data_IF_960143029340
#
_entry.id   IF_960143029340
#
_cell.length_a   1.000
_cell.length_b   1.000
_cell.length_c   1.000
_cell.angle_alpha   90.00
_cell.angle_beta   90.00
_cell.angle_gamma   90.00
#
_symmetry.space_group_name_H-M   'P 1'
#
loop_
_entity.id
_entity.type
_entity.pdbx_description
1 polymer ?
#
# COMPACT_ATOMS: atom_id res chain seq x y z
N UNK A 1 10.41 -30.77 -11.21
CA UNK A 1 10.20 -30.13 -9.85
C UNK A 1 9.01 -30.11 -9.13
N UNK A 2 9.43 -30.29 -7.94
CA UNK A 2 8.01 -30.66 -7.02
C UNK A 2 7.19 -29.30 -6.60
N UNK A 3 6.11 -29.09 -7.33
CA UNK A 3 5.25 -28.26 -7.15
C UNK A 3 5.29 -27.70 -5.98
N UNK A 4 5.86 -26.79 -5.35
CA UNK A 4 5.62 -25.81 -4.32
C UNK A 4 3.81 -24.85 -4.45
N UNK A 5 3.34 -25.97 -3.21
CA UNK A 5 1.56 -25.60 -3.62
C UNK A 5 1.50 -24.53 -3.32
N UNK A 6 0.62 -23.44 -4.40
CA UNK A 6 0.47 -22.02 -4.24
C UNK A 6 -0.21 -21.35 -2.76
N UNK A 7 0.55 -20.87 -2.53
CA UNK A 7 0.48 -20.41 -0.48
C UNK A 7 -1.10 -19.70 -0.86
N UNK A 8 -2.28 -20.22 -0.11
CA UNK A 8 -3.02 -19.81 0.14
C UNK A 8 -3.05 -18.11 0.60
N UNK A 9 -3.42 -17.38 -0.21
CA UNK A 9 -3.21 -16.10 0.06
C UNK A 9 -4.27 -15.62 0.74
N UNK A 10 -5.69 -16.20 0.81
CA UNK A 10 -6.71 -15.47 0.98
C UNK A 10 -6.47 -16.78 2.98
N UNK A 11 -6.57 -17.77 2.90
CA UNK A 11 -6.17 -17.90 4.06
C UNK A 11 -5.17 -16.89 5.14
N UNK A 12 -3.97 -16.83 4.11
CA UNK A 12 -2.90 -15.90 5.04
C UNK A 12 -3.17 -14.65 5.80
N UNK A 13 -4.04 -13.80 4.53
CA UNK A 13 -4.44 -12.44 5.05
C UNK A 13 -5.15 -12.68 5.47
N UNK A 14 -5.92 -13.85 5.91
CA UNK A 14 -7.06 -13.56 6.63
C UNK A 14 -6.78 -13.86 8.49
N UNK A 15 -5.40 -14.71 8.23
CA UNK A 15 -5.08 -15.26 9.75
C UNK A 15 -4.57 -13.66 10.31
N UNK A 16 -4.06 -12.39 9.22
CA UNK A 16 -3.57 -11.15 9.70
C UNK A 16 -4.54 -11.11 10.32
N UNK A 17 -5.58 -10.59 9.42
CA UNK A 17 -7.24 -10.13 9.74
C UNK A 17 -7.29 -10.70 11.17
N UNK A 18 -7.42 -11.54 11.30
CA UNK A 18 -7.67 -12.37 12.40
C UNK A 18 -7.09 -11.99 13.86
N UNK A 19 -5.79 -12.08 13.81
CA UNK A 19 -4.70 -11.40 15.03
C UNK A 19 -4.99 -9.60 14.70
N UNK A 20 -4.97 -9.12 13.76
CA UNK A 20 -5.56 -7.69 13.97
C UNK A 20 -6.76 -7.37 14.64
N UNK A 21 -7.95 -8.40 14.62
CA UNK A 21 -9.03 -8.15 15.40
C UNK A 21 -9.00 -8.29 16.62
N UNK A 22 -7.80 -9.19 16.95
CA UNK A 22 -7.63 -9.83 18.52
C UNK A 22 -6.56 -8.99 19.72
N UNK A 23 -5.92 -8.32 18.61
CA UNK A 23 -5.25 -6.98 19.36
C UNK A 23 -6.34 -5.63 19.52
N UNK A 24 -6.87 -5.68 18.13
CA UNK A 24 -7.43 -3.83 18.23
C UNK A 24 -8.97 -4.67 17.84
N UNK A 25 -9.63 -5.23 18.44
CA UNK A 25 -10.96 -5.55 18.52
C UNK A 25 -12.04 -4.00 18.05
N UNK A 26 -11.81 -2.82 18.13
CA UNK A 26 -12.43 -1.91 18.12
C UNK A 26 -12.12 -0.65 17.38
N UNK A 27 -11.24 -0.70 16.79
CA UNK A 27 -10.26 0.26 15.65
C UNK A 27 -11.05 0.56 15.04
N UNK A 28 -12.14 -0.51 14.12
CA UNK A 28 -12.79 -0.44 12.81
C UNK A 28 -14.14 1.15 13.62
N UNK A 29 -14.50 0.68 14.35
CA UNK A 29 -15.78 1.47 15.11
C UNK A 29 -15.03 3.09 15.73
N UNK A 30 -14.05 2.68 16.36
CA UNK A 30 -13.00 4.41 16.37
C UNK A 30 -13.03 5.09 15.22
N UNK A 31 -11.93 4.25 14.18
CA UNK A 31 -11.93 5.13 13.23
C UNK A 31 -12.88 5.68 12.45
N UNK A 32 -14.17 4.57 12.30
CA UNK A 32 -15.55 5.11 11.82
C UNK A 32 -16.46 6.57 12.00
N UNK A 33 -16.36 6.15 13.82
CA UNK A 33 -16.83 7.41 14.37
C UNK A 33 -15.76 8.79 14.09
N UNK A 34 -14.63 8.35 13.84
CA UNK A 34 -13.54 9.77 13.22
C UNK A 34 -13.86 10.23 12.34
N UNK A 35 -14.24 9.23 11.01
CA UNK A 35 -14.78 9.21 9.56
C UNK A 35 -16.12 9.89 9.83
N UNK A 36 -17.15 10.15 10.44
CA UNK A 36 -18.60 11.06 10.50
C UNK A 36 -17.97 12.17 10.98
N UNK A 37 -16.80 12.39 11.69
CA UNK A 37 -16.60 13.76 12.50
C UNK A 37 -15.68 14.62 11.45
N UNK A 38 -15.24 14.08 9.98
CA UNK A 38 -14.75 14.74 9.17
C UNK A 38 -15.16 16.04 8.60
N UNK A 39 -16.74 16.45 8.96
CA UNK A 39 -17.59 17.60 8.68
C UNK A 39 -17.83 18.27 9.43
N UNK A 40 -16.86 17.71 10.50
CA UNK A 40 -17.55 18.41 12.34
C UNK A 40 -16.15 19.65 11.94
N UNK A 41 -16.80 20.74 12.75
CA UNK A 41 -15.90 22.06 12.70
C UNK A 41 -14.55 22.20 12.71
N UNK A 42 -13.88 21.22 13.11
CA UNK A 42 -12.65 20.76 14.12
C UNK A 42 -11.42 19.71 12.82
N UNK A 43 -12.22 19.38 11.92
CA UNK A 43 -11.26 17.80 11.50
C UNK A 43 -11.51 17.96 10.25
N UNK A 44 -10.82 18.29 9.41
CA UNK A 44 -10.90 17.88 7.50
C UNK A 44 -9.78 17.31 7.49
N UNK A 45 -9.70 15.89 6.37
CA UNK A 45 -8.65 15.74 5.54
C UNK A 45 -9.22 15.65 4.23
N UNK A 46 -8.52 15.11 2.67
CA UNK A 46 -8.93 14.78 1.73
C UNK A 46 -10.23 14.23 1.75
N UNK A 47 -11.19 13.93 0.37
CA UNK A 47 -11.58 12.81 0.47
C UNK A 47 -11.15 11.45 -0.22
N UNK A 48 -10.46 11.65 -0.66
CA UNK A 48 -9.47 10.21 -1.34
C UNK A 48 -8.45 9.46 0.44
N UNK A 49 -8.60 10.27 1.28
CA UNK A 49 -7.68 9.82 2.52
C UNK A 49 -9.26 9.80 3.11
N UNK A 50 -8.90 7.77 3.87
CA UNK A 50 -9.51 7.81 5.03
C UNK A 50 -9.14 8.41 5.95
N UNK A 51 -9.86 8.24 7.57
CA UNK A 51 -9.57 9.15 8.62
C UNK A 51 -7.87 8.62 8.67
N UNK A 52 -6.92 10.08 8.72
CA UNK A 52 -5.75 10.22 8.78
C UNK A 52 -5.09 8.86 9.80
N UNK A 53 -3.90 8.89 10.03
CA UNK A 53 -3.13 8.09 10.62
C UNK A 53 -2.81 8.48 11.93
N UNK A 54 -2.88 9.97 12.32
CA UNK A 54 -2.86 10.57 12.95
C UNK A 54 -3.91 10.36 14.36
N UNK A 55 -5.19 9.79 13.88
CA UNK A 55 -6.30 9.19 14.30
C UNK A 55 -5.76 7.87 14.72
N UNK A 56 -5.51 7.00 14.20
CA UNK A 56 -4.95 5.61 14.62
C UNK A 56 -3.68 5.77 15.64
N UNK A 57 -2.75 6.73 15.75
CA UNK A 57 -2.16 7.18 16.76
C UNK A 57 -2.18 7.21 17.66
N UNK A 58 -3.84 8.63 17.96
CA UNK A 58 -4.49 8.82 18.68
C UNK A 58 -5.17 7.40 20.18
N UNK A 59 -5.43 6.55 18.85
CA UNK A 59 -6.20 5.53 19.48
C UNK A 59 -5.31 3.96 20.18
N UNK A 60 -4.06 4.38 19.42
CA UNK A 60 -3.37 3.54 20.14
C UNK A 60 -2.43 4.18 21.12
N UNK A 61 -2.00 5.55 21.20
CA UNK A 61 -1.97 6.26 22.39
C UNK A 61 -2.76 5.88 23.67
N UNK A 62 -4.52 5.67 23.51
CA UNK A 62 -5.02 5.55 24.37
C UNK A 62 -4.84 3.90 24.98
N UNK A 63 -3.98 3.25 23.96
CA UNK A 63 -4.00 2.08 24.82
C UNK A 63 -2.79 1.77 25.15
N UNK A 64 -1.99 3.16 25.53
CA UNK A 64 -0.73 2.57 25.70
C UNK A 64 0.10 1.93 24.60
N UNK A 65 0.11 1.75 23.77
CA UNK A 65 1.22 1.29 22.61
C UNK A 65 2.07 2.39 21.48
N UNK A 66 2.97 2.21 21.78
CA UNK A 66 3.68 3.18 21.51
C UNK A 66 4.69 2.91 20.36
N UNK A 67 5.03 1.62 19.32
CA UNK A 67 5.67 1.13 18.15
C UNK A 67 5.12 2.32 17.09
N UNK A 68 6.18 3.16 16.39
CA UNK A 68 5.63 3.49 14.83
C UNK A 68 5.34 2.03 14.02
N UNK A 69 5.75 1.02 13.95
CA UNK A 69 5.74 0.00 13.47
C UNK A 69 4.15 -0.56 13.31
N UNK A 70 3.57 -0.41 14.55
CA UNK A 70 1.99 -1.02 15.12
C UNK A 70 1.20 0.49 14.48
N UNK A 71 1.32 1.37 14.30
CA UNK A 71 0.57 2.50 13.35
C UNK A 71 0.73 1.84 12.06
N UNK A 72 1.58 1.55 11.05
CA UNK A 72 1.34 0.99 9.83
C UNK A 72 0.30 -0.21 9.91
N UNK A 73 0.55 -0.99 10.87
CA UNK A 73 -0.14 -2.72 10.67
C UNK A 73 -1.44 -2.44 11.20
N UNK A 74 -1.86 -1.30 12.29
CA UNK A 74 -3.55 -1.57 12.47
C UNK A 74 -3.94 -0.33 12.00
N UNK A 75 -3.36 0.53 11.36
CA UNK A 75 -4.17 1.16 10.22
C UNK A 75 -4.33 0.70 8.98
N UNK A 76 -3.38 -0.23 8.37
CA UNK A 76 -3.88 -0.94 7.02
C UNK A 76 -4.92 -2.00 7.28
N UNK A 77 -4.48 -3.06 8.00
CA UNK A 77 -5.21 -3.74 8.64
C UNK A 77 -6.86 -3.52 8.43
N UNK A 78 -6.86 -1.93 9.43
CA UNK A 78 -8.44 -1.59 9.83
C UNK A 78 -8.88 -1.18 8.00
N UNK A 79 -8.42 -0.62 7.42
CA UNK A 79 -9.00 0.12 6.48
C UNK A 79 -9.00 -1.22 5.76
N UNK A 80 -8.42 -2.17 5.28
CA UNK A 80 -8.17 -3.48 4.17
C UNK A 80 -9.81 -4.46 4.81
N UNK A 81 -10.08 -4.55 6.05
CA UNK A 81 -11.19 -5.07 6.36
C UNK A 81 -12.39 -3.99 5.85
N UNK A 82 -12.30 -2.97 5.33
CA UNK A 82 -13.45 -2.63 4.83
C UNK A 82 -14.09 -3.47 3.45
N UNK A 83 -13.20 -3.54 2.95
CA UNK A 83 -13.11 -4.17 1.31
C UNK A 83 -12.89 -5.82 1.18
N UNK A 84 -12.11 -5.62 2.17
CA UNK A 84 -11.21 -7.33 1.99
C UNK A 84 -11.15 -7.62 0.61
N UNK A 85 -10.25 -6.76 -0.36
CA UNK A 85 -9.68 -6.82 -1.69
C UNK A 85 -8.08 -7.88 -1.47
N UNK A 86 -8.08 -8.98 -2.08
CA UNK A 86 -6.99 -9.42 -2.91
C UNK A 86 -6.86 -9.36 -3.88
N UNK A 87 -5.60 -8.75 -4.25
CA UNK A 87 -5.82 -8.58 -5.79
C UNK A 87 -4.48 -9.15 -6.42
N UNK A 88 -4.37 -9.85 -7.29
CA UNK A 88 -3.82 -10.92 -8.03
C UNK A 88 -3.29 -10.54 -9.36
N UNK A 89 -2.29 -9.55 -10.00
CA UNK A 89 -1.86 -9.37 -11.40
C UNK A 89 -1.39 -10.44 -12.09
N UNK A 90 -1.83 -11.02 -13.25
CA UNK A 90 -1.40 -12.13 -14.04
C UNK A 90 0.18 -11.48 -14.39
N UNK A 91 0.93 -12.39 -15.31
CA UNK A 91 2.14 -12.01 -15.47
C UNK A 91 2.25 -11.11 -16.39
N UNK A 92 1.30 -10.66 -17.25
CA UNK A 92 0.99 -9.50 -18.52
C UNK A 92 1.18 -8.52 -17.70
N UNK A 93 -0.05 -8.15 -16.80
CA UNK A 93 0.03 -6.87 -16.26
C UNK A 93 1.27 -7.19 -15.50
N UNK A 94 1.56 -7.36 -14.79
CA UNK A 94 2.89 -7.32 -13.89
C UNK A 94 3.98 -7.11 -14.51
N UNK A 95 4.18 -7.95 -15.79
CA UNK A 95 5.57 -7.25 -16.57
C UNK A 95 5.17 -6.19 -17.30
N UNK A 96 4.02 -5.65 -17.83
CA UNK A 96 4.07 -4.47 -18.74
C UNK A 96 4.24 -2.88 -17.69
N UNK A 97 3.65 -3.20 -15.97
CA UNK A 97 4.04 -2.58 -15.19
C UNK A 97 5.43 -2.28 -14.35
N UNK A 98 6.10 -3.42 -14.57
CA UNK A 98 7.36 -2.93 -14.58
C UNK A 98 8.24 -2.77 -15.78
N UNK A 99 7.71 -3.28 -17.33
CA UNK A 99 8.64 -2.65 -18.27
C UNK A 99 8.33 -0.86 -17.97
N UNK A 100 6.99 -0.75 -18.17
CA UNK A 100 6.99 1.14 -17.90
C UNK A 100 8.03 1.76 -16.92
N UNK A 101 7.20 1.07 -15.60
CA UNK A 101 8.35 2.05 -14.56
C UNK A 101 9.68 2.17 -14.77
N UNK A 102 10.53 0.83 -15.15
CA UNK A 102 11.70 0.56 -15.76
C UNK A 102 11.74 2.37 -16.79
N UNK A 103 11.22 1.93 -18.21
CA UNK A 103 11.18 2.51 -19.00
C UNK A 103 11.40 4.34 -18.82
N UNK A 104 10.88 4.51 -17.71
CA UNK A 104 10.88 6.27 -17.06
C UNK A 104 12.02 6.38 -17.13
N UNK A 105 13.29 5.90 -16.61
CA UNK A 105 14.05 5.83 -16.00
C UNK A 105 15.20 5.74 -17.67
N UNK A 106 15.94 6.84 -17.91
CA UNK A 106 16.99 7.16 -18.84
C UNK A 106 18.00 6.89 -18.48
N UNK A 107 18.23 5.63 -17.98
CA UNK A 107 19.58 5.02 -17.91
C UNK A 107 19.65 3.62 -17.11
N UNK A 108 18.74 2.92 -17.20
CA UNK A 108 17.86 2.08 -17.01
C UNK A 108 18.13 1.75 -15.50
N UNK A 109 18.50 0.42 -14.79
CA UNK A 109 18.06 -0.22 -13.33
C UNK A 109 18.96 0.52 -12.35
N UNK A 110 19.96 1.28 -12.55
CA UNK A 110 20.74 1.97 -12.09
C UNK A 110 20.56 3.28 -11.93
N UNK A 111 19.54 3.83 -12.88
CA UNK A 111 18.77 5.42 -12.88
C UNK A 111 17.38 5.48 -12.15
N UNK A 112 17.38 4.35 -10.82
CA UNK A 112 15.79 4.34 -10.21
C UNK A 112 15.84 5.35 -9.79
N UNK A 113 16.59 6.68 -9.22
CA UNK A 113 16.18 7.51 -8.45
C UNK A 113 15.80 8.58 -9.09
N UNK A 114 15.75 8.70 -10.30
CA UNK A 114 14.67 9.66 -11.53
C UNK A 114 13.68 8.89 -11.99
N UNK A 115 13.51 7.77 -11.49
CA UNK A 115 11.77 6.94 -11.72
C UNK A 115 10.98 8.16 -11.74
N UNK A 116 9.85 8.05 -12.74
CA UNK A 116 8.41 8.50 -12.82
C UNK A 116 7.50 8.75 -11.35
N UNK A 117 7.42 9.74 -10.40
CA UNK A 117 6.43 9.55 -9.43
C UNK A 117 5.41 10.17 -9.73
N UNK A 118 4.20 8.95 -9.82
CA UNK A 118 2.47 9.35 -10.00
C UNK A 118 2.72 10.11 -8.64
N UNK A 119 1.40 11.04 -8.81
CA UNK A 119 0.86 12.44 -7.69
C UNK A 119 -0.38 11.85 -7.35
N UNK A 120 -1.01 12.40 -6.21
CA UNK A 120 -1.97 11.33 -5.56
C UNK A 120 -3.04 11.22 -5.83
N UNK A 121 -3.84 12.35 -6.99
CA UNK A 121 -4.91 12.50 -7.54
C UNK A 121 -4.72 10.90 -8.23
N UNK A 122 -3.58 9.97 -9.01
CA UNK A 122 -3.49 9.17 -10.11
C UNK A 122 -3.39 7.59 -9.08
N UNK A 123 -2.89 7.73 -7.94
CA UNK A 123 -3.48 7.01 -6.24
C UNK A 123 -5.03 7.13 -6.05
N UNK A 124 -5.48 8.14 -5.91
CA UNK A 124 -7.08 8.23 -5.48
C UNK A 124 -7.95 7.59 -6.64
N UNK A 125 -7.52 6.95 -7.68
CA UNK A 125 -7.97 5.61 -8.14
C UNK A 125 -8.30 4.17 -7.89
N UNK A 126 -7.25 4.10 -6.49
CA UNK A 126 -7.24 2.58 -6.10
C UNK A 126 -8.67 2.08 -5.42
N UNK A 127 -8.99 0.77 -6.24
CA UNK A 127 -10.15 0.53 -5.92
C UNK A 127 -11.00 0.02 -4.83
N UNK A 128 -10.11 -0.07 -3.51
CA UNK A 128 -10.65 -0.08 -2.11
C UNK A 128 -10.03 0.88 -1.44
N UNK A 129 -10.38 1.27 -0.26
CA UNK A 129 -9.21 1.94 0.79
C UNK A 129 -8.22 1.49 1.18
N UNK A 130 -7.48 0.05 1.07
CA UNK A 130 -6.51 0.08 1.64
C UNK A 130 -6.98 -1.88 0.54
N UNK A 131 -5.68 -1.91 0.23
CA UNK A 131 -5.86 -3.51 -1.11
C UNK A 131 -4.53 -4.08 -0.48
N UNK A 132 -5.06 -5.48 -0.29
CA UNK A 132 -4.11 -6.20 -0.61
C UNK A 132 -3.47 -6.96 -1.94
N UNK A 133 -2.55 -6.51 -2.41
CA UNK A 133 -1.60 -7.31 -3.49
C UNK A 133 -0.65 -8.11 -3.39
N UNK A 134 -1.24 -9.43 -3.87
CA UNK A 134 -0.35 -10.84 -3.83
C UNK A 134 0.89 -10.46 -4.92
N UNK A 135 2.36 -10.87 -4.74
CA UNK A 135 3.12 -11.38 -5.50
C UNK A 135 2.22 -12.61 -6.23
N UNK A 136 2.45 -12.61 -7.40
CA UNK A 136 1.86 -13.45 -9.25
C UNK A 136 3.31 -14.63 -8.52
N UNK A 137 2.55 -15.78 -8.62
CA UNK A 137 3.68 -17.41 -8.61
C UNK A 137 4.35 -17.16 -10.16
N UNK A 138 5.80 -16.91 -9.93
CA UNK A 138 6.89 -17.19 -11.29
C UNK A 138 6.58 -15.64 -11.62
N UNK A 139 6.69 -14.65 -11.15
CA UNK A 139 6.99 -13.29 -11.15
C UNK A 139 8.78 -13.33 -10.75
N UNK A 140 9.34 -12.89 -11.90
CA UNK A 140 10.96 -12.45 -12.10
C UNK A 140 11.23 -11.22 -11.41
N UNK A 141 11.64 -11.58 -10.27
CA UNK A 141 11.65 -10.34 -9.49
C UNK A 141 12.91 -9.77 -10.39
N UNK A 142 12.75 -8.44 -10.00
CA UNK A 142 14.26 -7.74 -10.85
C UNK A 142 14.51 -7.55 -9.94
N UNK A 143 16.39 -7.32 -10.19
CA UNK A 143 17.43 -7.55 -9.20
C UNK A 143 17.40 -8.27 -8.33
N UNK A 144 18.49 -9.03 -7.97
CA UNK A 144 19.12 -9.55 -6.86
C UNK A 144 18.31 -9.48 -5.44
N UNK A 145 17.33 -9.39 -5.52
CA UNK A 145 16.50 -9.19 -3.55
C UNK A 145 16.83 -10.61 -3.27
N UNK A 146 17.31 -9.69 -1.73
CA UNK A 146 18.10 -11.09 -0.79
C UNK A 146 16.13 -11.76 -0.44
N UNK A 147 16.31 -13.28 -0.95
CA UNK A 147 15.44 -13.88 -0.35
C UNK A 147 14.62 -13.65 0.18
N UNK A 148 15.26 -13.32 1.62
CA UNK A 148 15.19 -13.38 3.33
C UNK A 148 13.96 -11.75 3.35
N UNK A 149 14.51 -10.84 1.93
CA UNK A 149 13.29 -9.75 2.29
C UNK A 149 12.05 -10.12 0.66
N UNK A 150 12.13 -11.00 0.27
CA UNK A 150 11.11 -11.44 -0.66
C UNK A 150 9.58 -10.71 -0.27
N UNK A 151 9.16 -10.36 -0.38
CA UNK A 151 7.35 -10.19 0.13
C UNK A 151 6.59 -10.89 -0.61
N UNK A 152 5.14 -11.53 0.47
CA UNK A 152 4.53 -12.65 -0.42
C UNK A 152 3.75 -11.37 -0.74
N UNK A 153 3.66 -10.21 -0.32
CA UNK A 153 2.25 -9.48 -0.19
C UNK A 153 2.54 -7.88 0.17
N UNK A 154 1.48 -7.07 -0.48
CA UNK A 154 1.93 -5.83 0.42
C UNK A 154 0.20 -5.29 0.31
N UNK A 155 0.11 -4.57 1.89
CA UNK A 155 -1.09 -3.89 2.00
C UNK A 155 -0.84 -2.45 1.17
N UNK A 156 -1.60 -1.71 0.03
CA UNK A 156 -1.25 -0.70 -0.61
C UNK A 156 -2.60 0.72 -0.08
N UNK A 157 -2.27 1.77 0.63
CA UNK A 157 -3.56 2.68 1.30
C UNK A 157 -3.06 3.96 1.07
N UNK A 158 -3.60 4.71 0.40
CA UNK A 158 -3.45 6.50 0.62
C UNK A 158 -3.73 6.85 2.39
N UNK A 159 -2.55 8.15 2.33
CA UNK A 159 -2.47 8.56 4.18
C UNK A 159 -2.33 10.22 3.37
N UNK A 160 -3.66 11.07 3.91
CA UNK A 160 -3.15 12.46 4.92
C UNK A 160 -2.68 12.82 5.78
N UNK A 161 -0.85 12.85 6.00
CA UNK A 161 -0.14 12.86 7.02
C UNK A 161 -0.83 14.55 7.86
N UNK A 162 -1.54 14.66 8.55
CA UNK A 162 -2.08 15.29 9.59
C UNK A 162 -1.24 16.70 9.87
N UNK A 163 0.00 16.12 10.14
CA UNK A 163 0.70 16.75 10.79
C UNK A 163 1.66 18.34 10.09
N UNK A 164 1.98 17.63 8.42
CA UNK A 164 2.31 18.58 7.30
C UNK A 164 1.49 18.41 6.40
N UNK A 165 0.54 18.07 6.42
CA UNK A 165 -0.50 17.65 5.54
C UNK A 165 -0.25 17.32 3.85
N UNK A 166 0.78 16.32 4.21
CA UNK A 166 1.48 16.09 3.01
C UNK A 166 0.45 14.31 2.60
N UNK A 167 0.49 14.02 0.88
CA UNK A 167 -0.23 13.08 0.26
C UNK A 167 1.11 11.72 0.63
N UNK A 168 0.58 10.74 1.08
CA UNK A 168 1.39 9.69 0.85
C UNK A 168 0.95 8.60 0.33
N UNK A 169 1.43 7.36 -0.13
CA UNK A 169 0.98 6.47 -0.51
C UNK A 169 1.89 5.14 0.80
N UNK A 170 1.06 4.47 1.00
CA UNK A 170 1.54 3.49 2.38
C UNK A 170 1.64 2.30 2.41
N UNK A 171 2.82 1.43 2.03
CA UNK A 171 2.66 -0.04 1.76
C UNK A 171 3.31 -0.41 3.61
N UNK A 172 2.40 -1.35 3.68
CA UNK A 172 3.22 -2.72 4.55
C UNK A 172 2.97 -4.31 3.45
N UNK A 173 4.29 -4.19 3.72
CA UNK A 173 5.01 -5.35 3.57
C UNK A 173 4.44 -6.61 3.93
N UNK A 174 3.74 -7.40 3.57
CA UNK A 174 3.51 -8.58 3.98
C UNK A 174 4.78 -10.15 3.91
N UNK A 175 5.88 -9.85 4.49
CA UNK A 175 7.57 -10.90 4.65
C UNK A 175 6.67 -12.44 4.31
N UNK A 176 6.12 -13.30 5.81
CA UNK A 176 5.73 -14.23 5.22
C UNK A 176 4.20 -14.34 6.48
N UNK A 177 3.72 -13.95 6.37
CA UNK A 177 2.39 -13.84 6.89
C UNK A 177 1.99 -13.54 8.08
N UNK A 178 2.85 -12.90 8.86
CA UNK A 178 2.81 -13.24 10.68
C UNK A 178 2.64 -11.75 10.95
N UNK A 179 2.00 -11.59 11.86
CA UNK A 179 1.90 -9.89 12.34
C UNK A 179 2.95 -9.25 12.85
N UNK A 180 4.39 -9.73 13.60
CA UNK A 180 5.61 -8.90 13.44
C UNK A 180 6.53 -8.83 12.40
N UNK A 181 6.46 -9.78 11.36
CA UNK A 181 7.02 -9.17 10.44
C UNK A 181 5.97 -8.45 9.31
N UNK A 182 5.22 -7.66 9.38
CA UNK A 182 4.96 -6.55 8.60
C UNK A 182 5.80 -5.45 8.64
N UNK A 183 5.90 -4.96 7.85
CA UNK A 183 7.18 -4.14 7.76
C UNK A 183 6.35 -2.50 6.94
N UNK A 184 5.48 -1.65 7.36
CA UNK A 184 5.28 -0.07 7.01
C UNK A 184 6.54 0.37 6.14
N UNK A 185 6.10 1.22 5.03
CA UNK A 185 6.85 1.65 4.16
C UNK A 185 6.28 3.02 3.97
N UNK A 186 6.10 4.13 4.25
CA UNK A 186 6.11 4.77 3.44
C UNK A 186 6.17 5.47 2.40
N UNK A 187 5.59 6.27 1.24
CA UNK A 187 5.88 7.22 0.00
C UNK A 187 5.66 8.00 -0.19
N UNK A 188 6.40 8.94 0.10
CA UNK A 188 5.51 9.94 -0.48
C UNK A 188 5.49 11.47 -1.76
N UNK A 189 4.01 11.02 -2.25
CA UNK A 189 3.77 11.64 -3.44
C UNK A 189 3.78 13.17 -3.43
N UNK A 190 4.56 14.04 -2.62
CA UNK A 190 5.15 15.59 -3.28
C UNK A 190 6.26 15.59 -3.63
N UNK A 191 7.11 14.26 -3.65
CA UNK A 191 8.38 14.37 -3.95
C UNK A 191 8.33 14.38 -5.73
N UNK A 192 9.66 15.32 -6.31
CA UNK A 192 9.57 15.49 -7.74
C UNK A 192 10.15 13.88 -8.50
N UNK A 193 10.87 12.92 -7.62
CA UNK A 193 10.87 11.49 -8.40
C UNK A 193 10.87 10.55 -7.30
N UNK A 194 10.39 9.10 -7.71
CA UNK A 194 10.36 7.94 -6.72
C UNK A 194 11.38 7.48 -5.82
N UNK A 195 12.91 8.31 -6.91
CA UNK A 195 14.01 8.13 -6.01
C UNK A 195 14.15 8.70 -4.52
N UNK A 196 13.35 10.25 -5.26
CA UNK A 196 13.22 11.46 -3.55
C UNK A 196 12.04 11.03 -2.88
N UNK A 197 11.30 10.39 -2.91
CA UNK A 197 10.15 9.56 -2.27
C UNK A 197 10.70 8.48 -1.58
N UNK A 198 11.56 7.48 -2.24
CA UNK A 198 12.16 6.33 -1.23
C UNK A 198 13.49 6.93 -0.58
N UNK A 199 14.06 7.01 -0.77
CA UNK A 199 15.17 8.07 0.12
C UNK A 199 14.74 8.62 1.16
N UNK A 200 13.62 9.26 1.36
CA UNK A 200 13.27 9.89 2.44
C UNK A 200 12.37 8.39 2.99
N UNK A 201 11.88 7.48 2.76
CA UNK A 201 11.66 6.44 3.51
C UNK A 201 12.14 5.52 3.99
N UNK A 202 13.86 5.86 3.73
CA UNK A 202 14.53 5.01 3.96
C UNK A 202 15.76 5.62 5.11
N UNK A 203 15.77 6.95 5.05
CA UNK A 203 15.65 7.91 6.50
C UNK A 203 14.49 8.07 7.68
N UNK A 204 13.34 7.66 7.48
CA UNK A 204 12.39 7.51 8.18
C UNK A 204 12.74 6.23 9.14
N UNK A 205 12.89 5.15 8.23
CA UNK A 205 13.28 4.19 8.95
C UNK A 205 14.37 3.73 9.72
N UNK A 206 15.62 4.49 9.43
CA UNK A 206 16.59 4.69 10.49
C UNK A 206 16.30 5.73 11.58
N UNK A 207 15.59 6.80 11.09
CA UNK A 207 14.91 7.44 12.27
C UNK A 207 14.33 6.73 13.51
N UNK A 208 13.30 6.07 12.83
CA UNK A 208 12.52 5.49 13.54
C UNK A 208 13.36 3.79 14.50
N UNK A 209 14.17 3.42 13.86
CA UNK A 209 15.16 2.72 14.63
C UNK A 209 16.68 3.55 15.53
N UNK A 210 16.87 4.48 15.22
CA UNK A 210 17.06 5.09 16.58
C UNK A 210 16.23 6.03 16.96
N UNK A 211 14.90 5.56 16.94
CA UNK A 211 14.05 6.62 18.43
C UNK A 211 13.10 7.17 17.97
N UNK A 212 13.51 8.27 17.00
CA UNK A 212 13.13 9.28 16.41
C UNK A 212 11.77 9.56 15.63
N UNK A 213 10.79 9.33 16.64
CA UNK A 213 9.30 9.27 16.05
C UNK A 213 8.62 10.42 15.93
N UNK A 214 7.46 10.82 14.27
CA UNK A 214 6.76 11.72 14.23
C UNK A 214 7.81 13.00 13.73
N UNK A 215 9.58 12.86 13.85
CA UNK A 215 10.46 13.58 12.93
C UNK A 215 10.11 14.15 11.70
N UNK A 216 10.15 15.36 11.16
CA UNK A 216 10.39 15.87 9.80
C UNK A 216 11.95 15.56 8.79
N UNK A 217 11.69 14.19 8.16
CA UNK A 217 13.26 13.70 8.60
C UNK A 217 13.73 14.47 7.03
N UNK A 218 12.87 15.74 6.70
CA UNK A 218 13.90 16.70 5.86
C UNK A 218 15.00 17.52 6.46
N UNK A 219 14.46 17.66 7.57
CA UNK A 219 15.18 18.17 8.66
C UNK A 219 16.57 17.59 9.38
N UNK A 220 16.79 16.51 9.16
CA UNK A 220 18.31 15.44 9.19
C UNK A 220 19.25 15.33 8.49
N UNK A 221 19.23 16.25 6.95
CA UNK A 221 20.14 16.36 6.16
C UNK A 221 21.00 15.10 6.27
N UNK A 222 20.54 14.73 4.41
CA UNK A 222 21.59 14.00 3.73
C UNK A 222 21.12 12.78 2.92
N UNK A 223 21.43 12.87 1.40
CA UNK A 223 21.24 11.54 0.60
C UNK A 223 21.46 10.69 0.84
N UNK A 224 20.70 9.88 2.03
CA UNK A 224 20.92 8.38 2.70
C UNK A 224 21.16 7.45 0.93
N UNK A 225 22.26 6.49 1.29
CA UNK A 225 22.81 5.62 -0.14
C UNK A 225 21.44 4.69 -0.10
N UNK A 226 21.64 4.76 -1.09
CA UNK A 226 20.74 3.25 -1.65
C UNK A 226 21.01 2.33 -1.08
N UNK A 227 19.39 1.57 -0.28
CA UNK A 227 19.44 0.22 0.47
C UNK A 227 18.84 -0.68 -0.69
N UNK A 228 19.06 -1.77 0.07
CA UNK A 228 18.18 -2.79 -1.14
C UNK A 228 17.05 -2.70 -0.68
N UNK A 229 15.90 -1.94 0.52
CA UNK A 229 15.06 -1.98 0.54
C UNK A 229 14.36 -1.03 -0.55
N UNK A 230 15.20 -0.11 -0.92
CA UNK A 230 14.30 0.76 -1.64
C UNK A 230 14.67 0.34 -3.33
N UNK A 231 15.43 -0.14 -3.88
CA UNK A 231 15.58 -1.10 -5.08
C UNK A 231 14.47 -1.65 -4.93
N UNK A 232 13.83 -3.03 -3.93
CA UNK A 232 12.65 -3.78 -4.13
C UNK A 232 11.33 -3.09 -4.00
N UNK A 233 11.30 -2.01 -3.11
CA UNK A 233 10.34 -1.41 -3.57
C UNK A 233 9.77 -0.41 -4.51
N UNK A 234 11.16 -0.13 -5.35
CA UNK A 234 10.90 0.84 -6.56
C UNK A 234 10.74 -0.60 -7.77
N UNK A 235 11.40 -1.42 -7.73
CA UNK A 235 11.41 -2.45 -8.93
C UNK A 235 10.50 -3.48 -8.74
N UNK A 236 9.94 -4.11 -7.72
CA UNK A 236 9.11 -5.37 -7.34
C UNK A 236 8.07 -4.90 -6.91
N UNK A 237 7.72 -3.99 -5.70
CA UNK A 237 6.95 -3.68 -4.96
C UNK A 237 5.73 -2.78 -5.73
N UNK A 238 6.50 -1.02 -5.87
CA UNK A 238 5.78 -0.46 -6.97
C UNK A 238 4.60 -0.80 -8.53
N UNK A 239 5.98 -1.68 -8.78
CA UNK A 239 4.84 -1.74 -10.40
C UNK A 239 3.94 -2.56 -10.46
N UNK A 240 3.77 -3.60 -9.08
CA UNK A 240 2.85 -4.13 -9.31
C UNK A 240 1.41 -3.34 -8.52
N UNK A 241 1.83 -2.36 -7.51
CA UNK A 241 0.89 -1.52 -7.23
C UNK A 241 0.49 -0.28 -8.23
N UNK A 242 0.80 0.05 -9.36
CA UNK A 242 0.64 0.62 -10.42
C UNK A 242 -0.39 -0.18 -11.04
N UNK A 243 -0.53 -1.27 -10.74
CA UNK A 243 -1.70 -2.52 -11.77
C UNK A 243 -3.41 -2.19 -11.12
N UNK A 244 -2.95 -1.59 -9.75
CA UNK A 244 -4.62 -1.16 -9.15
C UNK A 244 -4.99 0.14 -9.55
N UNK A 245 -3.99 0.70 -10.11
CA UNK A 245 -4.67 2.37 -10.56
C UNK A 245 -4.38 2.60 -12.39
N UNK A 246 -4.27 1.15 -12.99
CA UNK A 246 -4.11 1.19 -14.47
C UNK A 246 -5.53 0.88 -15.24
N UNK A 247 -6.00 2.60 -15.96
CA UNK A 247 -6.95 2.43 -16.11
C UNK A 247 -7.47 0.96 -17.48
N UNK A 248 -6.06 -0.01 -18.40
CA UNK A 248 -6.53 -0.40 -18.85
C UNK A 248 -7.06 -1.88 -18.41
N UNK A 249 -6.31 -2.19 -17.21
CA UNK A 249 -6.52 -3.02 -16.06
C UNK A 249 -7.85 -3.29 -15.86
N UNK A 250 -8.40 -4.52 -16.22
CA UNK A 250 -9.72 -5.32 -14.98
C UNK A 250 -9.35 -5.90 -13.96
N UNK A 251 -10.29 -5.73 -13.13
CA UNK A 251 -10.42 -6.74 -11.81
C UNK A 251 -11.54 -8.06 -12.14
N UNK A 252 -11.23 -9.34 -12.55
CA UNK A 252 -12.15 -10.56 -12.98
C UNK A 252 -12.12 -10.97 -11.22
N UNK A 253 -13.40 -10.96 -10.93
CA UNK A 253 -14.03 -11.47 -9.38
C UNK A 253 -14.36 -12.88 -9.58
N UNK A 254 -14.79 -13.74 -8.46
CA UNK A 254 -14.75 -15.26 -8.65
C UNK A 254 -16.17 -15.47 -8.99
N UNK A 255 -17.28 -15.02 -9.17
CA UNK A 255 -18.98 -15.39 -9.18
C UNK A 255 -19.83 -14.54 -9.85
N UNK A 256 -19.27 -13.42 -10.21
CA UNK A 256 -20.62 -12.88 -11.30
C UNK A 256 -19.27 -12.17 -12.01
N UNK A 257 -20.22 -12.06 -13.41
CA UNK A 257 -19.67 -11.00 -14.43
C UNK A 257 -20.35 -9.72 -14.39
N UNK A 258 -19.57 -8.57 -14.39
CA UNK A 258 -20.05 -7.17 -14.22
C UNK A 258 -19.98 -6.91 -12.44
N UNK A 259 -19.48 -7.50 -11.35
CA UNK A 259 -18.73 -6.56 -10.25
C UNK A 259 -17.50 -6.29 -10.16
N UNK A 260 -17.62 -5.36 -9.74
CA UNK A 260 -16.05 -4.44 -10.17
C UNK A 260 -15.53 -4.33 -8.54
N UNK A 261 -14.50 -4.10 -7.82
CA UNK A 261 -14.51 -3.76 -6.76
C UNK A 261 -14.64 -1.88 -6.33
N UNK A 262 -14.80 -1.92 -5.14
CA UNK A 262 -15.22 -0.22 -5.19
C UNK A 262 -14.98 -0.05 -3.62
N UNK A 263 -14.50 1.14 -3.16
CA UNK A 263 -14.31 1.93 -1.75
C UNK A 263 -15.45 1.53 -1.22
N UNK A 264 -14.84 0.89 0.00
CA UNK A 264 -16.72 0.60 0.94
C UNK A 264 -17.16 2.08 1.36
N UNK A 265 -18.61 1.52 0.70
CA UNK A 265 -19.72 2.77 1.38
C UNK A 265 -20.37 2.66 2.83
N UNK A 266 -20.24 3.54 3.38
CA UNK A 266 -21.96 4.07 4.67
C UNK A 266 -22.89 2.87 4.62
N UNK A 267 -23.20 2.22 4.98
CA UNK A 267 -24.32 2.07 5.07
C UNK A 267 -25.36 2.25 5.79
N UNK A 268 -26.33 2.72 5.55
CA UNK A 268 -27.97 2.90 5.85
C UNK A 268 -28.05 2.59 7.76
N UNK A 269 -27.95 3.46 8.70
CA UNK A 269 -27.67 3.44 10.11
C UNK A 269 -26.10 4.07 10.38
N UNK A 270 -25.61 4.43 9.74
CA UNK A 270 -24.68 5.60 9.81
C UNK A 270 -22.92 4.26 10.71
N UNK A 271 -22.86 3.51 10.24
CA UNK A 271 -21.88 2.35 10.97
C UNK A 271 -21.07 2.31 10.04
N UNK A 272 -19.81 2.05 9.69
CA UNK A 272 -18.95 1.64 8.86
C UNK A 272 -19.06 -0.04 9.30
N UNK A 273 -19.08 -1.14 8.39
CA UNK A 273 -19.05 -2.53 8.74
C UNK A 273 -17.96 -3.14 7.53
N UNK A 274 -16.88 -4.06 8.60
CA UNK A 274 -16.36 -4.87 7.24
C UNK A 274 -16.85 -5.58 6.07
N UNK A 275 -16.17 -5.91 5.16
CA UNK A 275 -16.95 -6.69 4.17
C UNK A 275 -17.22 -8.21 4.50
N UNK A 276 -17.67 -8.83 4.36
CA UNK A 276 -18.51 -9.91 5.19
C UNK A 276 -17.58 -11.65 4.82
N UNK A 277 -16.55 -11.38 3.79
CA UNK A 277 -15.40 -12.48 2.91
C UNK A 277 -14.76 -11.52 2.41
N UNK A 278 -13.49 -12.42 2.52
CA UNK A 278 -12.24 -12.32 1.60
C UNK A 278 -12.96 -12.31 -0.01
N UNK A 279 -12.36 -11.57 -0.69
CA UNK A 279 -12.68 -11.48 -2.51
C UNK A 279 -11.45 -11.38 -3.30
N UNK A 280 -11.02 -12.13 -3.64
CA UNK A 280 -9.71 -12.04 -4.70
C UNK A 280 -10.24 -11.88 -6.54
N UNK A 281 -9.13 -10.69 -6.61
CA UNK A 281 -9.69 -9.98 -8.09
C UNK A 281 -8.28 -10.68 -8.90
N UNK A 282 -8.29 -11.05 -9.99
CA UNK A 282 -7.46 -11.18 -10.74
C UNK A 282 -7.40 -10.05 -11.85
N UNK A 283 -6.17 -9.55 -11.33
CA UNK A 283 -5.96 -8.32 -12.75
C UNK A 283 -5.46 -8.57 -13.94
N UNK A 284 -6.30 -7.99 -15.12
CA UNK A 284 -5.78 -8.22 -16.33
C UNK A 284 -5.89 -7.57 -17.36
N UNK A 285 -5.62 -7.66 -18.90
CA UNK A 285 -5.73 -6.75 -19.73
C UNK A 285 -6.36 -7.48 -20.48
N UNK A 286 -7.42 -6.49 -21.46
CA UNK A 286 -8.24 -7.26 -22.19
C UNK A 286 -8.15 -7.75 -24.32
N UNK A 287 -6.62 -7.17 -23.66
CA UNK A 287 -6.01 -7.28 -25.14
C UNK A 287 -4.65 -7.17 -25.43
N UNK A 288 -3.97 -7.65 -25.69
CA UNK A 288 -2.10 -7.63 -25.66
C UNK A 288 -1.94 -6.75 -26.16
N UNK A 289 -1.04 -6.28 -25.87
CA UNK A 289 -0.66 -4.83 -25.92
C UNK A 289 0.78 -3.63 -25.05
N UNK A 290 0.72 -2.36 -25.48
CA UNK A 290 1.12 -1.52 -24.48
C UNK A 290 0.23 -1.67 -23.68
N UNK A 291 0.31 -1.43 -22.40
CA UNK A 291 -1.04 -0.76 -21.63
C UNK A 291 -0.16 0.40 -20.35
N UNK A 292 -0.99 0.96 -19.48
CA UNK A 292 -0.16 2.08 -18.68
C UNK A 292 0.37 2.44 -19.34
N UNK A 293 0.62 3.55 -18.87
CA UNK A 293 1.52 5.05 -19.78
C UNK A 293 1.76 6.24 -18.81
N UNK A 294 2.92 5.76 -17.84
CA UNK A 294 3.47 6.77 -16.98
C UNK A 294 3.87 8.05 -17.68
N UNK A 295 2.53 8.72 -18.24
CA UNK A 295 3.32 10.41 -18.50
C UNK A 295 4.15 11.35 -17.40
N UNK A 296 5.72 11.86 -17.40
CA UNK A 296 5.79 13.03 -16.97
C UNK A 296 4.78 14.04 -16.72
N UNK A 297 4.52 13.90 -15.31
CA UNK A 297 3.88 15.43 -15.39
C UNK A 297 4.75 16.67 -15.65
N UNK A 298 4.45 17.70 -16.33
CA UNK A 298 5.62 18.52 -16.66
C UNK A 298 5.53 19.54 -15.12
#
# INVERSE_FOLDING_TARGET
MPDTPATDVIGRVDALLKESRRRYPDALATAGRLRESQHGRQLSWPSWCWPPMAGFHAYLTGKGVFPALELGRVTALTLWRLGRGVYVPDTEVADNAAGTLHATTSGGAAAWDRAVLLRVQDWARLPEWCCYLSFPSGFERREDVDAVLAPAGVFVHLEHDHNTGRPELRLLLDIDGTWDNLIPIPVYLDRPTLGAALADAGAVTQAVQAGHIGADVRSLAGPTRTDAVSGLIAWNVLPLALSLIDPDARFAGPTSPGTVPAPAQRHAGGLWKPAPATTQWNITYRSPGPHLKLVPTM
#
